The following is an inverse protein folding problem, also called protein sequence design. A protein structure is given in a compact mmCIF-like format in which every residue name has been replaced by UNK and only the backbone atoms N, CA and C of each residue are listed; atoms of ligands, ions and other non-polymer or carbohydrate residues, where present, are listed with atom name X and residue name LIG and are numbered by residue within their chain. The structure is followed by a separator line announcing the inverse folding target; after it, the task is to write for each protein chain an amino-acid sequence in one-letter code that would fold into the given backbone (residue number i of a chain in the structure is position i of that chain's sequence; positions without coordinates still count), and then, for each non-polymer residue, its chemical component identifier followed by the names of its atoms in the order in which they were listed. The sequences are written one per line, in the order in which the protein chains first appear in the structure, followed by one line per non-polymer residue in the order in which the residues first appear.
data_IF_382119922476
#
_entry.id   IF_382119922476
#
_cell.length_a   1.000
_cell.length_b   1.000
_cell.length_c   1.000
_cell.angle_alpha   90.00
_cell.angle_beta   90.00
_cell.angle_gamma   90.00
#
_symmetry.space_group_name_H-M   'P 1'
#
loop_
_entity.id
_entity.type
_entity.pdbx_description
1 polymer ?
#
# COMPACT_ATOMS: atom_id res chain seq x y z
N UNK A 1 41.90 -2.79 6.20
CA UNK A 1 41.13 -2.55 6.84
C UNK A 1 39.85 -2.80 7.14
N UNK A 2 39.15 -3.95 7.95
CA UNK A 2 37.76 -4.63 8.04
C UNK A 2 37.49 -5.53 7.08
N UNK A 3 37.41 -6.36 8.13
CA UNK A 3 36.89 -7.97 7.51
C UNK A 3 35.40 -8.30 8.11
N UNK A 4 34.81 -9.16 7.99
CA UNK A 4 33.68 -10.22 8.16
C UNK A 4 32.21 -9.60 7.46
N UNK A 5 31.99 -10.71 6.65
CA UNK A 5 31.17 -12.02 7.06
C UNK A 5 30.09 -12.78 7.36
N UNK A 6 28.89 -12.45 6.81
CA UNK A 6 27.59 -13.09 7.90
C UNK A 6 27.11 -14.30 6.99
N UNK A 7 27.04 -15.44 7.84
CA UNK A 7 26.98 -16.74 7.38
C UNK A 7 25.84 -17.30 7.18
N UNK A 8 25.30 -18.47 6.33
CA UNK A 8 24.43 -18.92 6.34
C UNK A 8 23.45 -19.85 7.60
N UNK A 9 22.07 -20.31 7.44
CA UNK A 9 21.71 -21.25 7.83
C UNK A 9 21.76 -21.98 9.71
N UNK A 10 21.19 -22.43 10.19
CA UNK A 10 20.49 -23.88 10.51
C UNK A 10 19.19 -23.62 11.15
N UNK A 11 18.24 -24.90 10.21
CA UNK A 11 17.37 -25.89 11.18
C UNK A 11 17.95 -26.39 11.94
N UNK A 12 16.98 -26.47 13.28
CA UNK A 12 17.90 -28.23 14.02
C UNK A 12 16.48 -27.95 14.64
N UNK A 13 15.42 -29.34 14.54
CA UNK A 13 14.74 -30.25 15.18
C UNK A 13 16.15 -30.95 16.57
N UNK A 14 15.62 -30.80 17.54
CA UNK A 14 16.10 -31.73 18.42
C UNK A 14 15.50 -31.73 19.81
N UNK A 15 14.52 -33.29 20.00
CA UNK A 15 14.26 -33.53 21.33
C UNK A 15 15.31 -33.81 21.73
N UNK A 16 15.31 -33.70 23.48
CA UNK A 16 16.37 -34.51 23.99
C UNK A 16 15.81 -34.73 25.87
N UNK A 17 14.58 -35.73 26.01
CA UNK A 17 14.72 -36.32 27.33
C UNK A 17 16.33 -35.97 28.03
N UNK A 18 16.46 -35.48 29.26
CA UNK A 18 17.21 -36.62 30.09
C UNK A 18 16.52 -36.12 31.66
N UNK A 19 17.14 -37.10 32.72
CA UNK A 19 16.51 -37.29 33.81
C UNK A 19 16.88 -36.28 35.03
N UNK A 20 16.44 -36.19 35.72
CA UNK A 20 16.77 -36.03 37.53
C UNK A 20 17.98 -35.98 38.24
N UNK A 21 17.62 -34.47 39.03
CA UNK A 21 18.92 -34.05 39.65
C UNK A 21 18.31 -33.59 40.57
N UNK A 22 18.77 -33.59 41.87
CA UNK A 22 17.88 -32.89 43.15
C UNK A 22 18.89 -31.72 43.13
N UNK A 23 18.02 -30.23 44.11
CA UNK A 23 18.38 -29.48 44.99
C UNK A 23 19.62 -27.95 44.50
N UNK A 24 18.73 -27.33 43.81
CA UNK A 24 20.00 -25.81 43.92
C UNK A 24 18.43 -25.06 43.77
N UNK A 25 17.90 -24.23 44.57
CA UNK A 25 17.10 -22.83 44.78
C UNK A 25 18.02 -21.49 43.97
N UNK A 26 17.80 -21.90 42.44
CA UNK A 26 18.46 -20.49 42.31
C UNK A 26 16.88 -20.02 41.98
N UNK A 27 16.94 -18.55 42.28
CA UNK A 27 16.09 -17.49 42.27
C UNK A 27 16.14 -16.88 40.71
N UNK A 28 15.67 -17.30 39.73
CA UNK A 28 15.78 -16.85 38.28
C UNK A 28 15.23 -15.37 38.68
N UNK A 29 15.98 -14.06 38.40
CA UNK A 29 15.52 -13.47 38.49
C UNK A 29 14.54 -13.05 37.19
N UNK A 30 13.01 -12.28 37.39
CA UNK A 30 12.47 -12.35 36.60
C UNK A 30 12.56 -11.22 35.53
N UNK A 31 13.33 -11.03 34.73
CA UNK A 31 13.67 -10.51 33.49
C UNK A 31 11.86 -9.70 32.94
N UNK A 32 11.57 -8.51 33.45
CA UNK A 32 10.46 -7.95 32.78
C UNK A 32 10.82 -7.39 31.60
N UNK A 33 10.03 -8.22 30.50
CA UNK A 33 10.49 -8.20 28.79
C UNK A 33 9.40 -6.87 28.98
N UNK A 34 10.04 -5.64 28.41
CA UNK A 34 8.75 -4.38 28.13
C UNK A 34 8.88 -5.19 27.18
N UNK A 35 7.46 -5.47 26.88
CA UNK A 35 6.96 -5.21 25.37
C UNK A 35 6.98 -4.07 25.04
N UNK A 36 7.47 -3.31 23.91
CA UNK A 36 7.21 -1.68 23.05
C UNK A 36 5.82 -2.59 23.00
N UNK A 37 4.97 -1.93 23.32
CA UNK A 37 3.38 -2.26 22.50
C UNK A 37 3.43 -1.60 21.65
N UNK A 38 4.32 -1.22 20.21
CA UNK A 38 3.41 -0.79 19.07
C UNK A 38 2.22 -0.53 19.23
N UNK A 39 1.52 0.51 19.55
CA UNK A 39 0.00 0.84 18.99
C UNK A 39 0.31 0.84 18.19
N UNK A 40 -0.69 -0.07 17.41
CA UNK A 40 -1.22 -0.56 16.10
C UNK A 40 -2.04 0.92 15.86
N UNK A 41 -1.43 1.80 14.83
CA UNK A 41 -2.93 3.18 14.36
C UNK A 41 -3.58 2.57 13.37
N UNK A 42 -4.69 2.19 13.95
CA UNK A 42 -6.08 1.89 13.78
C UNK A 42 -5.99 2.55 11.93
N UNK A 43 -5.76 2.60 11.30
CA UNK A 43 -6.12 2.61 9.72
C UNK A 43 -7.16 3.09 9.22
N UNK A 44 -8.17 4.62 9.52
CA UNK A 44 -8.46 4.52 9.49
C UNK A 44 -9.41 4.48 7.94
N UNK A 45 -10.71 4.07 7.30
CA UNK A 45 -10.91 4.35 6.29
C UNK A 45 -12.13 5.50 6.26
N UNK A 46 -12.03 6.24 4.98
CA UNK A 46 -13.29 7.32 4.91
C UNK A 46 -14.07 7.76 3.86
N UNK A 47 -15.13 7.55 3.74
CA UNK A 47 -15.96 7.61 2.73
C UNK A 47 -15.59 8.74 1.35
N UNK A 48 -15.50 8.40 0.17
CA UNK A 48 -14.97 9.39 -1.03
C UNK A 48 -13.86 9.31 -0.95
N UNK A 49 -13.31 10.42 -1.82
CA UNK A 49 -11.53 10.55 -2.10
C UNK A 49 -11.13 11.85 -1.37
N UNK A 50 -9.71 11.52 -1.19
CA UNK A 50 -9.14 12.80 -0.06
C UNK A 50 -9.39 14.19 -0.88
N UNK A 51 -9.26 15.25 -0.63
CA UNK A 51 -9.63 16.66 -0.79
C UNK A 51 -8.56 17.45 -2.00
N UNK A 52 -7.63 16.63 -1.28
CA UNK A 52 -6.26 17.04 -1.62
C UNK A 52 -5.61 16.98 -2.84
N UNK A 53 -6.41 15.59 -3.50
CA UNK A 53 -5.91 15.08 -4.84
C UNK A 53 -6.96 14.96 -5.87
N UNK A 54 -8.02 15.84 -5.22
CA UNK A 54 -9.16 15.50 -6.69
C UNK A 54 -8.89 16.84 -7.83
N UNK A 55 -9.54 16.57 -8.73
CA UNK A 55 -9.28 17.08 -10.19
C UNK A 55 -9.26 16.27 -11.18
N UNK A 56 -8.91 16.62 -12.52
CA UNK A 56 -8.49 15.96 -13.98
C UNK A 56 -7.07 16.54 -13.93
N UNK A 57 -6.45 14.51 -14.03
CA UNK A 57 -4.88 14.68 -14.83
C UNK A 57 -4.72 14.18 -15.62
N UNK A 58 -3.95 14.18 -16.25
CA UNK A 58 -3.33 13.50 -17.66
C UNK A 58 -1.33 13.72 -17.73
N UNK A 59 -1.11 12.50 -18.10
CA UNK A 59 0.30 12.01 -18.48
C UNK A 59 0.51 13.04 -19.72
N UNK A 60 1.89 13.63 -19.65
CA UNK A 60 2.50 13.79 -21.07
C UNK A 60 1.90 12.84 -22.25
N UNK A 61 2.14 13.18 -23.47
CA UNK A 61 2.12 12.54 -24.53
C UNK A 61 3.27 11.25 -25.24
N UNK A 62 3.70 10.33 -25.28
CA UNK A 62 5.18 9.62 -25.72
C UNK A 62 4.51 8.83 -26.54
N UNK A 63 5.66 8.17 -27.34
CA UNK A 63 5.92 7.32 -28.20
C UNK A 63 4.97 8.17 -29.83
N UNK A 64 3.94 6.92 -29.56
CA UNK A 64 2.76 7.29 -30.75
C UNK A 64 1.55 8.21 -30.17
N UNK A 65 1.61 8.95 -29.53
CA UNK A 65 0.78 9.90 -29.10
C UNK A 65 0.37 9.12 -28.08
N UNK A 66 0.39 8.35 -26.96
CA UNK A 66 0.09 7.54 -26.16
C UNK A 66 0.24 8.41 -24.72
N UNK A 67 -1.03 7.79 -24.17
CA UNK A 67 -1.47 9.24 -22.45
C UNK A 67 -2.30 8.46 -21.79
N UNK A 68 -2.04 8.89 -20.96
CA UNK A 68 -3.07 8.37 -19.72
C UNK A 68 -4.23 9.49 -18.80
N UNK A 69 -4.87 9.49 -18.48
CA UNK A 69 -5.89 10.39 -17.70
C UNK A 69 -6.74 9.44 -16.76
N UNK A 70 -6.53 10.12 -15.49
CA UNK A 70 -7.30 10.24 -14.42
C UNK A 70 -8.23 11.17 -13.51
N UNK A 71 -9.35 10.96 -13.38
CA UNK A 71 -10.41 12.21 -12.23
C UNK A 71 -10.68 11.36 -11.45
N UNK A 72 -9.86 12.45 -10.73
CA UNK A 72 -10.52 11.98 -9.13
C UNK A 72 -12.00 12.86 -8.39
N UNK A 73 -12.81 12.75 -8.43
CA UNK A 73 -14.01 13.27 -7.92
C UNK A 73 -14.51 12.91 -6.17
N UNK A 74 -15.39 13.58 -6.00
CA UNK A 74 -15.27 13.35 -4.12
C UNK A 74 -15.98 11.77 -4.05
N UNK A 75 -16.96 11.56 -5.00
CA UNK A 75 -17.80 10.19 -4.80
C UNK A 75 -17.04 9.20 -6.28
N UNK A 76 -16.59 9.48 -6.73
CA UNK A 76 -15.91 8.39 -7.87
C UNK A 76 -14.87 8.46 -7.96
N UNK A 77 -14.17 7.82 -9.07
CA UNK A 77 -12.89 7.99 -9.96
C UNK A 77 -13.04 7.53 -11.29
N UNK A 78 -11.96 7.93 -12.22
CA UNK A 78 -12.39 7.74 -13.59
C UNK A 78 -11.03 7.56 -14.00
N UNK A 79 -10.76 6.86 -14.92
CA UNK A 79 -9.31 5.91 -15.77
C UNK A 79 -9.30 5.93 -17.10
N UNK A 80 -8.32 6.13 -17.96
CA UNK A 80 -8.39 5.63 -19.38
C UNK A 80 -6.59 5.98 -19.31
N UNK A 81 -6.21 5.06 -20.60
CA UNK A 81 -5.06 5.26 -21.58
C UNK A 81 -5.44 4.64 -22.67
N UNK A 82 -4.82 5.57 -23.59
CA UNK A 82 -4.62 4.70 -24.80
C UNK A 82 -4.55 3.58 -25.05
N UNK A 83 -5.37 2.92 -25.78
CA UNK A 83 -6.17 1.15 -25.94
C UNK A 83 -6.40 0.74 -24.69
N UNK A 84 -7.12 1.25 -23.41
CA UNK A 84 -7.48 0.49 -22.75
C UNK A 84 -8.81 1.24 -22.34
N UNK A 85 -9.73 0.09 -22.26
CA UNK A 85 -10.82 0.82 -22.07
C UNK A 85 -11.16 1.19 -20.27
N UNK A 86 -12.26 2.27 -20.68
CA UNK A 86 -12.64 3.21 -19.85
C UNK A 86 -12.80 2.71 -18.18
N UNK A 87 -11.94 3.09 -16.97
CA UNK A 87 -12.54 2.14 -15.68
C UNK A 87 -13.08 3.55 -14.83
N UNK A 88 -14.61 3.33 -14.64
CA UNK A 88 -15.54 4.17 -13.60
C UNK A 88 -15.31 3.65 -12.33
N UNK A 89 -14.85 3.69 -11.46
CA UNK A 89 -14.78 3.70 -9.70
C UNK A 89 -16.12 4.15 -9.22
N UNK A 90 -16.49 3.58 -8.74
CA UNK A 90 -17.58 4.31 -7.65
C UNK A 90 -17.72 3.44 -6.19
N UNK A 91 -18.54 3.41 -5.22
CA UNK A 91 -18.33 3.23 -3.38
C UNK A 91 -16.94 3.81 -2.79
N UNK A 92 -16.46 4.59 -3.75
CA UNK A 92 -14.91 4.92 -3.05
C UNK A 92 -14.76 5.69 -1.99
N UNK A 93 -13.62 4.49 -0.83
CA UNK A 93 -13.47 5.14 0.36
C UNK A 93 -11.85 5.31 -0.21
N UNK A 94 -11.15 6.13 0.73
CA UNK A 94 -9.58 6.28 0.96
C UNK A 94 -9.04 6.20 2.56
N UNK A 95 -7.57 5.54 2.76
CA UNK A 95 -6.65 5.93 3.82
C UNK A 95 -5.99 6.48 3.35
N UNK A 96 -5.54 7.43 4.18
CA UNK A 96 -3.90 8.26 4.35
C UNK A 96 -3.02 7.10 4.98
N UNK A 97 -2.04 6.74 4.14
CA UNK A 97 -1.05 5.72 4.72
C UNK A 97 0.63 6.29 4.59
N UNK A 98 0.97 7.80 4.46
CA UNK A 98 1.99 8.04 4.33
C UNK A 98 1.88 10.04 4.05
N UNK A 99 2.82 10.21 4.29
CA UNK A 99 3.02 12.30 3.89
C UNK A 99 2.48 12.15 2.32
N UNK A 100 1.60 12.70 1.77
CA UNK A 100 0.73 13.05 0.47
C UNK A 100 0.73 11.66 -0.17
N UNK A 101 0.73 10.32 0.36
CA UNK A 101 0.28 9.12 -0.06
C UNK A 101 -1.19 8.63 0.47
N UNK A 102 -1.89 8.16 -0.70
CA UNK A 102 -3.29 7.63 -0.25
C UNK A 102 -3.37 6.29 -0.60
N UNK A 103 -4.27 5.85 -0.36
CA UNK A 103 -5.06 4.76 -1.12
C UNK A 103 -6.29 4.67 -1.09
N UNK A 104 -6.69 4.71 -2.24
CA UNK A 104 -8.02 4.75 -2.71
C UNK A 104 -8.68 3.50 -3.34
N UNK A 105 -10.04 2.93 -2.47
CA UNK A 105 -10.48 1.81 -2.83
C UNK A 105 -12.11 1.61 -3.28
N UNK A 106 -12.33 1.45 -4.14
CA UNK A 106 -13.09 1.19 -5.19
C UNK A 106 -14.34 0.13 -5.79
N UNK A 107 -15.12 0.25 -6.06
CA UNK A 107 -16.19 -0.43 -7.31
C UNK A 107 -16.04 -0.47 -8.26
N UNK A 108 -15.98 -1.05 -9.40
CA UNK A 108 -16.33 -0.85 -10.78
C UNK A 108 -16.99 -1.90 -11.42
N UNK A 109 -17.68 -1.04 -12.70
CA UNK A 109 -18.60 -2.78 -13.42
C UNK A 109 -17.08 -2.30 -14.49
N UNK A 110 -17.86 -3.69 -14.96
CA UNK A 110 -16.84 -4.68 -16.00
C UNK A 110 -16.84 -3.30 -17.64
N UNK A 111 -16.34 -3.27 -18.16
CA UNK A 111 -16.47 -2.51 -18.91
C UNK A 111 -14.92 -2.91 -20.17
N UNK A 112 -15.79 -3.04 -21.68
CA UNK A 112 -14.64 -3.84 -23.12
C UNK A 112 -14.23 -5.04 -22.25
N UNK A 113 -12.63 -4.56 -22.46
CA UNK A 113 -11.52 -6.07 -21.48
C UNK A 113 -11.38 -5.92 -20.32
N UNK A 114 -11.99 -4.66 -19.32
CA UNK A 114 -11.58 -4.92 -18.20
C UNK A 114 -12.72 -5.03 -17.24
N UNK A 115 -12.34 -6.52 -16.42
CA UNK A 115 -13.65 -7.52 -15.79
C UNK A 115 -14.79 -6.66 -14.68
N UNK A 116 -14.06 -5.33 -14.16
CA UNK A 116 -14.61 -4.75 -13.50
C UNK A 116 -14.20 -5.43 -11.77
N UNK A 117 -14.67 -4.81 -10.64
CA UNK A 117 -14.30 -5.87 -9.22
C UNK A 117 -14.99 -5.00 -8.24
N UNK A 118 -15.32 -5.42 -6.90
CA UNK A 118 -15.20 -4.93 -5.99
C UNK A 118 -13.51 -5.04 -5.14
N UNK A 119 -13.79 -3.47 -4.08
CA UNK A 119 -12.98 -3.54 -3.25
C UNK A 119 -11.46 -3.05 -3.92
N UNK A 120 -11.14 -2.74 -5.17
CA UNK A 120 -10.17 -2.82 -6.05
C UNK A 120 -9.77 -1.39 -5.53
N UNK A 121 -8.12 -1.47 -5.73
CA UNK A 121 -7.42 -0.09 -4.91
C UNK A 121 -6.44 0.46 -6.16
N UNK A 122 -6.50 1.84 -5.65
CA UNK A 122 -5.58 2.95 -6.47
C UNK A 122 -4.39 3.60 -5.20
N UNK A 123 -3.40 3.08 -5.67
CA UNK A 123 -2.50 4.39 -4.52
C UNK A 123 -2.52 5.36 -5.74
N UNK A 124 -2.33 6.38 -4.57
CA UNK A 124 -2.29 8.47 -5.05
C UNK A 124 -1.21 8.39 -4.16
N UNK A 125 -0.39 9.22 -4.70
CA UNK A 125 0.68 10.09 -4.64
C UNK A 125 0.48 11.51 -5.14
N UNK A 126 0.32 12.46 -4.36
CA UNK A 126 0.31 13.86 -4.48
C UNK A 126 1.69 14.48 -4.48
N UNK A 127 2.21 14.59 -5.50
CA UNK A 127 3.76 15.51 -5.97
C UNK A 127 2.73 17.00 -6.40
N UNK A 128 3.05 17.90 -5.62
CA UNK A 128 2.52 19.58 -5.27
C UNK A 128 1.37 19.57 -6.21
N UNK A 129 0.67 20.32 -7.35
CA UNK A 129 -0.48 20.38 -8.27
C UNK A 129 -0.60 19.11 -8.97
N UNK A 130 0.15 17.95 -8.84
CA UNK A 130 0.16 16.82 -9.54
C UNK A 130 -0.26 15.22 -8.95
N UNK A 131 0.20 14.59 -9.78
CA UNK A 131 -0.17 12.96 -8.58
C UNK A 131 0.60 12.13 -9.73
N UNK A 132 1.29 10.57 -9.05
CA UNK A 132 1.25 9.65 -9.07
C UNK A 132 0.11 8.65 -9.25
N UNK A 133 -0.43 7.90 -10.16
CA UNK A 133 -1.44 6.63 -9.86
C UNK A 133 -1.32 5.37 -10.23
N UNK A 134 -1.94 4.47 -9.66
CA UNK A 134 -2.37 2.99 -9.86
C UNK A 134 -0.67 2.25 -9.93
N UNK A 135 0.55 3.00 -9.14
CA UNK A 135 1.78 2.48 -9.17
C UNK A 135 2.61 3.01 -9.79
N UNK A 136 1.98 3.79 -11.34
CA UNK A 136 3.10 3.95 -12.33
C UNK A 136 3.88 5.07 -12.23
N UNK A 137 5.01 4.57 -12.69
CA UNK A 137 6.71 6.02 -12.80
C UNK A 137 6.19 7.48 -13.11
N UNK A 138 4.81 7.23 -13.71
CA UNK A 138 4.29 8.63 -14.96
C UNK A 138 3.58 9.51 -13.66
N UNK A 139 4.01 10.62 -13.66
CA UNK A 139 3.09 12.23 -13.32
C UNK A 139 2.71 12.22 -13.98
N UNK A 140 1.05 12.44 -13.98
CA UNK A 140 -0.60 13.09 -14.32
C UNK A 140 -0.59 14.42 -13.87
N UNK A 141 -0.24 15.33 -14.58
CA UNK A 141 -0.06 16.95 -14.77
C UNK A 141 -1.90 17.57 -15.05
N UNK A 142 -2.06 18.20 -13.83
CA UNK A 142 -3.26 18.54 -13.72
C UNK A 142 -3.67 19.95 -14.88
N UNK A 143 -5.23 19.54 -15.05
CA UNK A 143 -5.36 20.72 -16.36
C UNK A 143 -7.28 20.60 -16.29
#
# INVERSE_FOLDING_TARGET
MMKKTVTQTFLMAGAALMLVGFGGTTTQASQTSTSYQHKATKVKWHKGTPKSVRGNFKTKKYGADLMMETRIRAKSTWFWGSGMPIQKGYNVHYKKTGHNHYVIRYDAHASGMFKGGKKLTMSVNKVGKNIKVFGYSNVFYKY
#
